data_IF_826386106021
#
_entry.id   IF_826386106021
#
_cell.length_a   1.000
_cell.length_b   1.000
_cell.length_c   1.000
_cell.angle_alpha   90.00
_cell.angle_beta   90.00
_cell.angle_gamma   90.00
#
_symmetry.space_group_name_H-M   'P 1'
#
loop_
_entity.id
_entity.type
_entity.pdbx_description
1 polymer ?
#
# COMPACT_ATOMS: atom_id res chain seq x y z
N UNK A 1 -0.18 -0.28 11.18
CA UNK A 1 -0.35 -0.49 9.92
C UNK A 1 0.74 -1.56 9.99
N UNK A 2 1.93 -1.23 10.10
CA UNK A 2 3.70 -1.72 9.77
C UNK A 2 3.37 -3.49 10.93
N UNK A 3 2.84 -3.08 12.15
CA UNK A 3 2.49 -3.80 12.71
C UNK A 3 1.35 -5.66 11.94
N UNK A 4 0.33 -4.80 11.44
CA UNK A 4 -0.79 -5.73 10.58
C UNK A 4 0.26 -6.66 9.80
N UNK A 5 1.15 -5.99 8.72
CA UNK A 5 1.82 -6.43 7.69
C UNK A 5 2.41 -7.29 7.99
N UNK A 6 3.66 -7.22 8.82
CA UNK A 6 4.27 -8.16 9.98
C UNK A 6 3.69 -9.37 10.34
N UNK A 7 2.51 -9.02 10.47
CA UNK A 7 0.95 -10.26 10.92
C UNK A 7 1.22 -10.88 9.85
N UNK A 8 0.86 -10.78 8.76
CA UNK A 8 0.68 -11.14 7.46
C UNK A 8 1.68 -12.34 6.76
N UNK A 9 2.62 -11.91 7.00
CA UNK A 9 4.12 -12.03 6.07
C UNK A 9 5.16 -12.24 7.10
N UNK A 10 6.07 -13.20 7.07
CA UNK A 10 7.21 -13.16 6.91
C UNK A 10 8.10 -12.01 6.25
N UNK A 11 8.94 -11.05 7.02
CA UNK A 11 9.44 -9.95 6.79
C UNK A 11 10.87 -9.79 6.73
N UNK A 12 11.90 -10.71 6.79
CA UNK A 12 13.08 -10.47 6.92
C UNK A 12 13.73 -9.94 5.58
N UNK A 13 14.67 -9.27 5.61
CA UNK A 13 15.48 -7.92 4.40
C UNK A 13 14.64 -7.45 3.97
N UNK A 14 12.89 -7.26 4.49
CA UNK A 14 12.32 -6.50 3.55
C UNK A 14 12.72 -5.16 3.36
N UNK A 15 12.64 -4.18 2.09
CA UNK A 15 12.41 -3.26 2.15
C UNK A 15 11.39 -2.49 2.40
N UNK A 16 11.02 -1.62 3.36
CA UNK A 16 9.97 -0.63 3.38
C UNK A 16 10.86 0.80 2.92
N UNK A 17 9.76 1.12 1.55
CA UNK A 17 9.65 2.69 0.88
C UNK A 17 8.61 3.53 1.66
N UNK A 18 9.00 4.69 2.09
CA UNK A 18 8.06 5.71 2.60
C UNK A 18 8.90 6.95 1.99
N UNK A 19 7.79 7.91 2.39
CA UNK A 19 8.30 9.72 1.96
C UNK A 19 9.49 9.64 3.83
N UNK A 20 9.04 11.11 3.77
CA UNK A 20 9.63 11.96 5.07
C UNK A 20 9.14 12.08 6.38
N UNK A 21 7.73 11.46 6.18
CA UNK A 21 7.32 11.79 7.15
C UNK A 21 6.97 11.59 8.69
N UNK A 22 6.72 12.71 9.72
CA UNK A 22 6.97 12.79 11.00
C UNK A 22 7.36 11.44 11.47
N UNK A 23 5.80 10.49 11.59
CA UNK A 23 6.00 9.09 11.85
C UNK A 23 7.13 8.07 11.17
N UNK A 24 7.54 7.97 9.77
CA UNK A 24 8.63 7.06 9.58
C UNK A 24 9.98 7.95 9.65
N UNK A 25 10.08 9.08 10.17
CA UNK A 25 11.33 9.66 10.29
C UNK A 25 11.69 9.81 12.28
N UNK A 26 10.65 8.83 12.25
CA UNK A 26 10.81 8.89 14.64
C UNK A 26 11.60 7.93 14.92
N UNK A 27 12.36 8.34 15.65
CA UNK A 27 13.46 7.10 16.41
C UNK A 27 12.90 5.94 16.66
N UNK A 28 11.38 6.40 17.21
CA UNK A 28 10.69 5.08 17.85
C UNK A 28 10.20 3.72 16.25
N UNK A 29 9.82 4.55 15.02
CA UNK A 29 9.90 4.07 14.37
C UNK A 29 10.67 3.04 13.77
N UNK A 30 11.70 3.68 13.57
CA UNK A 30 13.20 3.18 13.53
C UNK A 30 13.57 2.35 13.60
N UNK A 31 13.50 2.09 15.30
CA UNK A 31 14.15 1.09 16.49
C UNK A 31 13.21 0.02 15.53
N UNK A 32 12.03 0.40 15.38
CA UNK A 32 10.97 -0.96 15.72
C UNK A 32 10.95 -1.78 14.45
N UNK A 33 11.19 -0.89 13.15
CA UNK A 33 11.41 -1.69 11.92
C UNK A 33 12.79 -2.12 11.88
N UNK A 34 13.87 -1.62 12.92
CA UNK A 34 15.23 -2.19 12.37
C UNK A 34 15.27 -3.91 13.34
N UNK A 35 14.61 -3.41 14.37
CA UNK A 35 14.22 -4.96 15.34
C UNK A 35 13.75 -5.67 14.48
N UNK A 36 12.66 -5.75 13.65
CA UNK A 36 11.50 -6.48 12.69
C UNK A 36 12.54 -7.26 11.67
N UNK A 37 13.57 -6.66 11.24
CA UNK A 37 14.78 -7.04 10.12
C UNK A 37 13.74 -6.32 8.84
N UNK A 38 13.56 -4.99 8.71
CA UNK A 38 13.25 -4.47 8.12
C UNK A 38 14.05 -3.33 7.47
N UNK A 39 14.35 -3.27 6.78
CA UNK A 39 15.37 -2.02 5.70
C UNK A 39 14.51 -1.18 5.84
N UNK A 40 14.51 0.39 6.02
CA UNK A 40 13.62 1.11 5.81
C UNK A 40 14.82 2.34 4.77
N UNK A 41 13.75 3.03 3.55
CA UNK A 41 14.20 3.47 2.26
C UNK A 41 13.00 4.72 2.47
N UNK A 42 13.30 6.00 1.70
CA UNK A 42 12.88 6.78 1.94
C UNK A 42 13.29 7.84 0.34
N UNK A 43 11.83 8.25 0.14
CA UNK A 43 11.46 9.13 -0.89
C UNK A 43 12.60 10.36 -0.64
N UNK A 44 12.90 10.89 -1.86
CA UNK A 44 14.09 12.68 -1.97
C UNK A 44 12.79 13.46 -1.78
N UNK A 45 13.22 14.45 -0.51
CA UNK A 45 12.33 15.47 0.06
C UNK A 45 12.06 16.52 -1.38
N UNK A 46 10.59 16.54 -1.62
CA UNK A 46 10.13 16.99 -2.57
C UNK A 46 10.21 16.57 -4.11
N UNK A 47 10.53 15.11 -4.33
CA UNK A 47 10.57 14.65 -5.39
C UNK A 47 9.22 13.12 -5.00
N UNK A 48 7.93 13.59 -5.86
CA UNK A 48 7.05 12.66 -5.80
C UNK A 48 7.07 11.63 -6.53
N UNK A 49 7.90 11.47 -7.62
CA UNK A 49 8.34 10.35 -8.46
C UNK A 49 8.46 8.70 -7.83
N UNK A 50 9.55 9.01 -6.38
CA UNK A 50 9.92 8.14 -5.55
C UNK A 50 8.92 7.64 -4.56
N UNK A 51 7.92 7.80 -4.82
CA UNK A 51 6.21 6.95 -4.24
C UNK A 51 4.68 7.48 -5.35
N UNK A 52 5.45 7.45 -6.73
CA UNK A 52 4.65 7.48 -7.76
C UNK A 52 3.66 6.12 -7.32
N UNK A 53 3.92 4.62 -7.08
CA UNK A 53 3.22 3.44 -6.85
C UNK A 53 2.50 3.24 -6.07
N UNK A 54 2.81 4.29 -5.14
CA UNK A 54 1.88 4.39 -3.93
C UNK A 54 0.74 5.09 -4.04
N UNK A 55 0.90 6.55 -4.82
CA UNK A 55 0.08 7.59 -4.69
C UNK A 55 -0.84 6.97 -6.06
N UNK A 56 -0.45 6.09 -7.16
CA UNK A 56 -1.06 5.89 -7.84
C UNK A 56 -2.44 4.48 -7.86
N UNK A 57 -1.78 3.60 -6.41
CA UNK A 57 -2.94 3.34 -5.41
C UNK A 57 -4.06 3.85 -5.02
N UNK A 58 -3.70 5.33 -4.47
CA UNK A 58 -4.58 6.37 -3.77
C UNK A 58 -5.34 6.90 -4.59
N UNK A 59 -4.90 7.19 -6.08
CA UNK A 59 -5.67 7.48 -7.12
C UNK A 59 -7.16 6.79 -7.47
N UNK A 60 -6.31 5.44 -8.01
CA UNK A 60 -7.81 4.12 -8.40
C UNK A 60 -8.42 4.36 -7.38
N UNK A 61 -8.12 3.72 -6.25
CA UNK A 61 -8.82 4.00 -4.62
C UNK A 61 -10.07 5.63 -4.36
N UNK A 62 -9.55 6.33 -4.92
CA UNK A 62 -10.82 7.18 -5.00
C UNK A 62 -11.47 7.30 -6.01
N UNK A 63 -11.34 7.00 -7.53
CA UNK A 63 -11.88 6.53 -8.68
C UNK A 63 -12.51 5.57 -9.23
N UNK A 64 -11.83 4.97 -8.31
CA UNK A 64 -12.96 3.38 -8.58
C UNK A 64 -13.68 3.33 -7.70
N UNK A 65 -13.15 3.16 -6.51
CA UNK A 65 -13.81 2.98 -4.91
C UNK A 65 -15.12 3.52 -4.76
N UNK A 66 -14.45 5.17 -4.56
CA UNK A 66 -15.52 5.92 -4.06
C UNK A 66 -16.58 6.72 -5.22
N UNK A 67 -15.78 7.57 -6.06
CA UNK A 67 -16.32 8.03 -6.84
C UNK A 67 -17.58 7.67 -8.12
N UNK A 68 -16.74 6.39 -8.26
CA UNK A 68 -17.41 5.56 -9.82
C UNK A 68 -18.32 5.09 -8.90
N UNK A 69 -18.59 4.49 -7.87
CA UNK A 69 -19.81 4.06 -6.86
C UNK A 69 -21.01 4.98 -6.28
N UNK A 70 -20.18 6.29 -6.19
CA UNK A 70 -21.85 7.11 -6.23
C UNK A 70 -21.46 6.99 -4.35
N UNK A 71 -20.49 6.66 -3.97
CA UNK A 71 -20.22 6.67 -2.25
C UNK A 71 -20.43 7.83 -1.64
N UNK A 72 -21.54 7.84 -0.75
CA UNK A 72 -21.64 9.52 0.24
C UNK A 72 -20.69 8.86 1.28
N UNK A 73 -20.55 9.60 1.55
CA UNK A 73 -19.35 9.09 3.29
C UNK A 73 -20.26 9.27 4.63
N UNK A 74 -20.69 8.59 4.71
CA UNK A 74 -21.85 8.90 5.62
C UNK A 74 -21.46 8.55 7.10
N UNK A 75 -20.54 7.51 7.33
CA UNK A 75 -19.52 7.18 8.52
C UNK A 75 -18.29 6.48 8.39
N UNK A 76 -18.11 6.03 9.36
CA UNK A 76 -16.25 5.57 9.20
C UNK A 76 -16.14 4.07 9.07
N UNK A 77 -17.82 3.50 9.15
CA UNK A 77 -17.64 1.53 9.09
C UNK A 77 -17.72 1.31 7.82
N UNK A 78 -19.03 2.78 6.85
CA UNK A 78 -18.92 2.47 5.48
C UNK A 78 -17.44 2.41 4.61
N UNK A 79 -16.90 3.83 4.98
CA UNK A 79 -15.27 4.13 4.83
C UNK A 79 -14.38 2.71 4.66
N UNK A 80 -14.12 2.28 5.97
CA UNK A 80 -12.93 1.11 6.06
C UNK A 80 -13.88 -0.01 5.20
N UNK A 81 -15.11 -0.48 5.24
CA UNK A 81 -15.65 -1.44 3.98
C UNK A 81 -15.46 -1.10 2.95
N UNK A 82 -15.43 -0.31 2.60
CA UNK A 82 -15.29 0.60 1.03
C UNK A 82 -13.75 0.05 0.60
N UNK A 83 -13.06 0.93 1.55
CA UNK A 83 -11.17 0.48 1.33
C UNK A 83 -11.34 -0.83 1.18
N UNK A 84 -11.45 -1.73 2.70
CA UNK A 84 -11.46 -3.56 2.80
C UNK A 84 -11.77 -3.76 1.57
N UNK A 85 -13.36 -3.70 0.90
CA UNK A 85 -13.43 -4.28 -0.73
C UNK A 85 -12.59 -4.16 -1.60
N UNK A 86 -11.99 -2.56 -1.48
CA UNK A 86 -11.31 -2.56 -3.14
C UNK A 86 -10.07 -2.99 -3.18
N UNK A 87 -9.30 -2.62 -1.74
CA UNK A 87 -8.29 -3.64 -1.85
C UNK A 87 -7.91 -5.12 -2.20
N UNK A 88 -9.12 -6.20 -1.42
CA UNK A 88 -9.52 -7.19 -2.11
C UNK A 88 -9.96 -7.49 -3.88
N UNK A 89 -10.08 -6.13 -4.09
CA UNK A 89 -10.48 -6.54 -5.52
C UNK A 89 -9.45 -5.73 -6.66
N UNK A 90 -8.70 -4.96 -6.25
CA UNK A 90 -7.08 -4.64 -6.83
C UNK A 90 -5.96 -5.84 -6.70
N UNK A 91 -5.78 -6.21 -5.42
CA UNK A 91 -5.10 -7.44 -5.25
C UNK A 91 -5.15 -8.62 -6.27
N UNK A 92 -6.75 -8.99 -6.10
CA UNK A 92 -7.01 -10.07 -6.71
C UNK A 92 -7.67 -9.93 -8.19
N UNK A 93 -8.24 -9.06 -8.41
CA UNK A 93 -9.55 -9.70 -9.62
C UNK A 93 -8.88 -8.22 -10.35
N UNK A 94 -8.39 -6.97 -10.36
CA UNK A 94 -8.15 -5.93 -11.22
C UNK A 94 -6.61 -6.27 -12.16
N UNK A 95 -6.81 -6.42 -13.45
CA UNK A 95 -5.79 -6.54 -14.13
C UNK A 95 -4.96 -5.11 -13.81
N UNK A 96 -3.77 -5.45 -14.51
CA UNK A 96 -3.26 -4.03 -14.92
C UNK A 96 -2.11 -4.29 -15.96
N UNK A 97 -2.36 -3.55 -17.15
CA UNK A 97 -1.45 -3.82 -18.65
C UNK A 97 0.22 -3.53 -17.95
N UNK A 98 0.57 -3.14 -17.01
CA UNK A 98 2.31 -3.50 -17.19
C UNK A 98 2.04 -4.67 -15.93
N UNK A 99 1.55 -5.71 -15.66
CA UNK A 99 1.46 -6.86 -14.94
C UNK A 99 0.95 -7.93 -16.00
N UNK A 100 1.20 -7.68 -17.12
CA UNK A 100 0.92 -8.95 -18.21
C UNK A 100 -0.46 -8.86 -18.54
N UNK A 101 -1.38 -8.02 -18.06
CA UNK A 101 -2.99 -8.01 -17.83
C UNK A 101 -3.38 -9.34 -16.53
N UNK A 102 -2.50 -9.12 -15.95
CA UNK A 102 -2.75 -9.75 -14.46
C UNK A 102 -2.96 -8.90 -12.84
N UNK A 103 -4.08 -9.47 -12.37
CA UNK A 103 -4.10 -9.14 -10.95
C UNK A 103 -2.31 -8.78 -10.26
N UNK A 104 -2.19 -8.12 -8.91
CA UNK A 104 -0.92 -8.31 -8.42
C UNK A 104 -0.39 -9.30 -7.62
N UNK A 105 -1.48 -10.36 -7.39
CA UNK A 105 -1.56 -11.48 -6.65
C UNK A 105 -1.49 -12.49 -7.80
N UNK A 106 -1.75 -12.46 -9.23
CA UNK A 106 -1.99 -13.43 -10.09
C UNK A 106 -0.44 -13.22 -10.55
N UNK A 107 0.02 -12.02 -10.73
CA UNK A 107 1.43 -11.83 -11.09
C UNK A 107 2.32 -12.54 -10.48
N UNK A 108 2.13 -12.26 -9.23
CA UNK A 108 3.21 -12.52 -8.16
C UNK A 108 3.42 -13.32 -8.05
N UNK A 109 2.33 -14.99 -8.27
CA UNK A 109 2.18 -16.16 -8.22
C UNK A 109 3.20 -16.87 -9.33
N UNK A 110 2.91 -16.02 -10.66
CA UNK A 110 3.24 -16.18 -11.90
C UNK A 110 4.79 -16.10 -12.09
N UNK A 111 5.23 -15.31 -11.45
CA UNK A 111 6.92 -14.60 -11.50
C UNK A 111 7.40 -15.34 -10.13
N UNK A 112 7.10 -16.24 -9.76
CA UNK A 112 7.65 -16.80 -8.20
C UNK A 112 8.19 -18.27 -8.67
#
# INVERSE_FOLDING_TARGET
>A
TLKEALRKRNVIDTILHSDQGKVYTSKQFQTYAKEKGIITSMSRTGNCHDNALIEFFHSHLKSEGFYAQNIKQSNNDSIIQTVDEYIHYYNNERIQRRLDNMSPIAYRKHVI
#
